data_IF_574523442152
#
_entry.id   IF_574523442152
#
_cell.length_a   1.000
_cell.length_b   1.000
_cell.length_c   1.000
_cell.angle_alpha   90.00
_cell.angle_beta   90.00
_cell.angle_gamma   90.00
#
_symmetry.space_group_name_H-M   'P 1'
#
loop_
_entity.id
_entity.type
_entity.pdbx_description
1 polymer ?
#
# COMPACT_ATOMS: atom_id res chain seq x y z
N UNK A 1 -8.29 23.97 -67.68
CA UNK A 1 -8.78 24.97 -66.40
C UNK A 1 -8.55 23.81 -65.57
N UNK A 2 -7.79 23.34 -64.17
CA UNK A 2 -7.91 22.85 -63.15
C UNK A 2 -6.79 23.65 -62.26
N UNK A 3 -6.87 24.23 -61.05
CA UNK A 3 -6.28 24.96 -60.19
C UNK A 3 -7.35 25.75 -59.15
N UNK A 4 -7.83 24.88 -58.88
CA UNK A 4 -8.61 25.79 -57.10
C UNK A 4 -8.77 24.42 -56.08
N UNK A 5 -8.31 23.83 -56.19
CA UNK A 5 -7.98 22.52 -54.80
C UNK A 5 -7.38 23.02 -53.44
N UNK A 6 -6.36 23.79 -53.65
CA UNK A 6 -5.80 23.84 -52.53
C UNK A 6 -6.30 24.65 -51.21
N UNK A 7 -7.11 25.86 -51.67
CA UNK A 7 -8.34 27.09 -50.88
C UNK A 7 -9.01 26.31 -50.31
N UNK A 8 -9.88 25.03 -51.12
CA UNK A 8 -11.06 24.55 -49.66
C UNK A 8 -10.54 23.72 -48.94
N UNK A 9 -9.30 22.77 -49.32
CA UNK A 9 -8.87 21.87 -48.19
C UNK A 9 -8.67 22.32 -46.88
N UNK A 10 -7.39 23.68 -47.44
CA UNK A 10 -7.01 24.73 -46.35
C UNK A 10 -8.28 24.98 -45.28
N UNK A 11 -9.16 25.96 -46.16
CA UNK A 11 -10.60 26.30 -45.39
C UNK A 11 -11.56 24.73 -44.60
N UNK A 12 -11.47 24.01 -45.16
CA UNK A 12 -11.64 22.62 -44.18
C UNK A 12 -10.61 22.18 -43.03
N UNK A 13 -9.72 21.91 -43.42
CA UNK A 13 -9.03 21.88 -42.20
C UNK A 13 -9.17 22.97 -41.10
N UNK A 14 -8.81 24.12 -41.63
CA UNK A 14 -9.30 25.53 -40.56
C UNK A 14 -10.97 25.16 -40.22
N UNK A 15 -11.66 24.94 -40.53
CA UNK A 15 -12.81 24.59 -39.89
C UNK A 15 -12.83 23.51 -38.86
N UNK A 16 -11.92 22.02 -39.18
CA UNK A 16 -11.93 21.11 -38.04
C UNK A 16 -11.27 21.27 -36.88
N UNK A 17 -10.21 22.10 -37.44
CA UNK A 17 -9.10 23.03 -36.42
C UNK A 17 -10.34 23.71 -35.34
N UNK A 18 -11.18 24.79 -35.63
CA UNK A 18 -11.69 25.58 -34.72
C UNK A 18 -12.79 24.38 -34.14
N UNK A 19 -13.26 23.55 -34.66
CA UNK A 19 -14.23 22.49 -33.76
C UNK A 19 -13.72 21.96 -32.76
N UNK A 20 -12.13 21.49 -33.67
CA UNK A 20 -11.19 20.21 -32.12
C UNK A 20 -11.00 21.81 -31.31
N UNK A 21 -10.36 22.67 -31.54
CA UNK A 21 -10.17 23.70 -30.37
C UNK A 21 -10.81 24.09 -29.56
N UNK A 22 -12.71 24.30 -29.73
CA UNK A 22 -13.95 24.66 -28.89
C UNK A 22 -13.78 23.51 -27.78
N UNK A 23 -13.72 22.06 -28.51
CA UNK A 23 -14.10 21.13 -27.83
C UNK A 23 -12.92 20.93 -27.00
N UNK A 24 -11.58 21.28 -27.21
CA UNK A 24 -10.55 20.92 -25.77
C UNK A 24 -11.08 22.54 -25.00
N UNK A 25 -11.44 23.53 -25.34
CA UNK A 25 -11.52 24.44 -24.39
C UNK A 25 -12.84 24.37 -23.55
N UNK A 26 -13.74 23.37 -23.82
CA UNK A 26 -14.97 23.29 -23.44
C UNK A 26 -14.69 21.88 -22.32
N UNK A 27 -13.67 21.45 -22.72
CA UNK A 27 -13.25 19.91 -21.68
C UNK A 27 -12.12 20.52 -20.86
N UNK A 28 -10.99 21.41 -20.91
CA UNK A 28 -9.96 22.32 -20.03
C UNK A 28 -11.13 22.89 -19.07
N UNK A 29 -12.27 23.84 -19.57
CA UNK A 29 -13.30 24.29 -18.77
C UNK A 29 -13.76 23.61 -17.58
N UNK A 30 -14.26 22.55 -18.07
CA UNK A 30 -15.36 21.53 -17.23
C UNK A 30 -13.62 20.73 -16.23
N UNK A 31 -12.51 20.78 -16.65
CA UNK A 31 -11.51 19.99 -15.41
C UNK A 31 -11.40 21.35 -14.40
N UNK A 32 -11.26 22.43 -15.10
CA UNK A 32 -10.92 23.44 -14.19
C UNK A 32 -12.07 23.57 -13.10
N UNK A 33 -13.21 23.20 -13.57
CA UNK A 33 -14.18 23.33 -12.28
C UNK A 33 -14.40 22.50 -11.24
N UNK A 34 -14.02 21.31 -12.13
CA UNK A 34 -13.50 20.02 -11.66
C UNK A 34 -13.21 20.64 -10.20
N UNK A 35 -11.87 20.84 -10.43
CA UNK A 35 -10.96 21.15 -9.46
C UNK A 35 -11.27 22.56 -8.47
N UNK A 36 -12.50 23.34 -8.25
CA UNK A 36 -12.92 24.18 -8.07
C UNK A 36 -12.91 24.93 -8.44
N UNK A 37 -11.57 25.20 -9.49
CA UNK A 37 -11.36 26.77 -10.40
C UNK A 37 -12.61 27.31 -11.34
N UNK A 38 -12.45 28.29 -11.61
CA UNK A 38 -12.88 28.97 -12.33
C UNK A 38 -14.86 28.95 -12.45
N UNK A 39 -15.00 29.01 -11.12
CA UNK A 39 -16.68 28.26 -10.80
C UNK A 39 -18.01 29.45 -11.23
N UNK A 40 -17.29 30.89 -11.35
CA UNK A 40 -18.08 32.26 -11.53
C UNK A 40 -19.26 31.96 -12.28
N UNK A 41 -18.80 31.58 -13.76
CA UNK A 41 -20.13 31.49 -14.47
C UNK A 41 -21.04 30.38 -14.17
N UNK A 42 -21.10 29.39 -13.37
CA UNK A 42 -21.65 28.68 -12.86
C UNK A 42 -23.33 28.87 -12.15
N UNK A 43 -24.17 28.08 -12.97
CA UNK A 43 -25.28 28.62 -11.77
C UNK A 43 -25.40 27.79 -10.79
N UNK A 44 -26.30 27.85 -9.67
CA UNK A 44 -26.76 27.61 -8.49
C UNK A 44 -27.09 25.73 -8.96
N UNK A 45 -27.80 25.32 -10.23
CA UNK A 45 -28.56 23.70 -10.39
C UNK A 45 -27.18 23.18 -10.71
N UNK A 46 -25.96 24.22 -11.37
CA UNK A 46 -24.75 23.69 -12.35
C UNK A 46 -23.85 23.13 -11.04
N UNK A 47 -23.86 24.33 -10.26
CA UNK A 47 -22.72 24.10 -9.08
C UNK A 47 -23.37 22.88 -8.19
N UNK A 48 -24.53 22.84 -8.01
CA UNK A 48 -25.07 21.43 -6.86
C UNK A 48 -25.01 20.11 -7.96
N UNK A 49 -25.26 20.40 -8.94
CA UNK A 49 -24.84 18.99 -10.14
C UNK A 49 -23.38 18.87 -9.76
N UNK A 50 -22.64 19.27 -9.90
CA UNK A 50 -21.26 19.41 -9.89
C UNK A 50 -20.59 19.11 -8.46
N UNK A 51 -21.52 19.64 -7.30
CA UNK A 51 -20.56 19.23 -5.98
C UNK A 51 -20.86 17.68 -5.74
N UNK A 52 -22.59 17.28 -6.49
CA UNK A 52 -23.06 15.63 -6.38
C UNK A 52 -22.39 14.62 -7.44
N UNK A 53 -21.60 15.29 -8.18
CA UNK A 53 -20.66 14.59 -8.90
C UNK A 53 -19.18 14.43 -8.69
N UNK A 54 -18.54 15.31 -7.90
CA UNK A 54 -17.33 14.92 -6.98
C UNK A 54 -17.46 14.40 -5.83
N UNK A 55 -18.52 14.15 -4.60
CA UNK A 55 -18.91 13.47 -4.03
C UNK A 55 -19.12 12.11 -4.13
N UNK A 56 -19.99 12.03 -4.97
CA UNK A 56 -20.18 10.06 -6.08
C UNK A 56 -18.79 9.29 -5.79
N UNK A 57 -17.76 10.31 -6.97
CA UNK A 57 -16.72 10.34 -7.52
C UNK A 57 -16.03 9.64 -6.54
N UNK A 58 -15.84 10.52 -5.20
CA UNK A 58 -14.75 10.30 -4.13
C UNK A 58 -14.91 9.33 -3.30
N UNK A 59 -16.51 9.14 -3.21
CA UNK A 59 -17.31 8.26 -2.44
C UNK A 59 -16.50 6.86 -2.77
N UNK A 60 -16.47 6.67 -4.15
CA UNK A 60 -16.43 5.20 -4.96
C UNK A 60 -14.61 5.30 -4.96
N UNK A 61 -14.23 6.21 -5.34
CA UNK A 61 -12.82 6.10 -5.06
C UNK A 61 -11.79 5.56 -3.92
N UNK A 62 -12.42 6.50 -2.51
CA UNK A 62 -12.55 5.69 -1.23
C UNK A 62 -12.82 4.27 -1.06
N UNK A 63 -14.20 3.66 -1.48
CA UNK A 63 -14.10 2.83 -1.25
C UNK A 63 -13.43 1.86 -2.17
N UNK A 64 -13.03 2.30 -3.72
CA UNK A 64 -12.13 1.16 -4.18
C UNK A 64 -10.96 1.35 -3.60
N UNK A 65 -10.32 2.28 -3.02
CA UNK A 65 -9.03 2.15 -2.28
C UNK A 65 -9.31 1.42 -1.16
N UNK A 66 -10.25 1.42 -0.08
CA UNK A 66 -10.00 0.42 0.79
C UNK A 66 -10.84 -0.92 1.02
N UNK A 67 -11.13 -1.11 -0.12
CA UNK A 67 -11.15 -2.94 -0.55
C UNK A 67 -9.86 -3.16 -1.38
N UNK A 68 -9.39 -2.62 -1.89
CA UNK A 68 -7.57 -2.95 -2.57
C UNK A 68 -7.05 -3.37 -1.30
N UNK A 69 -7.17 -2.09 0.59
CA UNK A 69 -6.41 -2.39 1.16
C UNK A 69 -7.00 -3.11 2.51
N UNK A 70 -8.13 -3.75 2.45
CA UNK A 70 -8.40 -4.70 2.74
C UNK A 70 -8.26 -6.19 2.15
N UNK A 71 -8.00 -6.43 0.61
CA UNK A 71 -8.08 -7.79 -0.12
C UNK A 71 -6.54 -7.90 0.33
N UNK A 72 -5.53 -7.04 0.41
CA UNK A 72 -3.76 -6.90 0.44
C UNK A 72 -3.85 -7.25 2.32
N UNK A 73 -4.68 -6.86 3.27
CA UNK A 73 -4.51 -7.15 4.29
C UNK A 73 -4.36 -9.00 4.54
N UNK A 74 -5.55 -8.88 3.50
CA UNK A 74 -6.62 -10.59 3.73
C UNK A 74 -5.39 -11.59 3.58
N UNK A 75 -5.14 -11.30 2.36
CA UNK A 75 -3.91 -11.68 1.70
C UNK A 75 -2.41 -12.28 2.15
N UNK A 76 -2.01 -10.99 3.31
CA UNK A 76 -0.85 -11.55 4.27
C UNK A 76 -1.29 -11.82 5.37
N UNK A 77 -2.74 -11.90 5.67
CA UNK A 77 -3.10 -12.67 6.57
C UNK A 77 -2.66 -14.16 6.00
N UNK A 78 -3.47 -14.39 5.16
CA UNK A 78 -3.26 -16.23 4.66
C UNK A 78 -1.93 -16.90 4.77
N UNK A 79 -0.90 -15.55 4.22
CA UNK A 79 0.88 -15.91 4.28
C UNK A 79 1.32 -16.20 5.52
N UNK A 80 1.01 -15.10 6.18
CA UNK A 80 1.09 -15.49 7.59
C UNK A 80 0.93 -16.57 8.35
N UNK A 81 -0.13 -16.98 8.42
CA UNK A 81 -0.89 -17.98 8.97
C UNK A 81 -0.69 -19.51 7.85
N UNK A 82 -0.03 -19.43 6.78
CA UNK A 82 0.50 -20.44 5.99
C UNK A 82 2.21 -20.67 6.66
N UNK A 83 2.86 -19.67 6.85
CA UNK A 83 4.40 -19.61 7.44
C UNK A 83 4.09 -20.48 9.01
N UNK A 84 3.37 -19.68 9.73
CA UNK A 84 2.97 -20.14 10.81
C UNK A 84 3.26 -21.87 10.89
N UNK A 85 1.83 -22.62 9.84
CA UNK A 85 1.69 -23.86 10.30
C UNK A 85 3.28 -24.58 9.30
N UNK A 86 3.70 -23.85 8.72
CA UNK A 86 4.98 -24.41 8.01
C UNK A 86 5.83 -24.47 8.63
N UNK A 87 6.49 -23.71 9.84
CA UNK A 87 7.27 -23.28 10.83
C UNK A 87 6.45 -24.67 11.80
N UNK A 88 5.70 -25.09 12.62
CA UNK A 88 5.16 -25.72 13.12
C UNK A 88 5.78 -26.89 12.68
N UNK A 89 5.28 -27.19 11.56
CA UNK A 89 5.65 -28.59 10.83
C UNK A 89 7.06 -28.88 10.94
N UNK A 90 8.44 -27.97 10.44
CA UNK A 90 9.47 -27.75 11.18
C UNK A 90 9.73 -28.38 11.90
N UNK A 91 9.33 -27.26 13.29
CA UNK A 91 9.78 -27.55 14.48
C UNK A 91 9.57 -29.10 15.12
N UNK A 92 8.18 -29.66 14.62
CA UNK A 92 8.20 -30.72 15.16
C UNK A 92 9.07 -31.73 14.15
N UNK A 93 9.43 -31.70 12.84
CA UNK A 93 10.33 -32.88 12.28
C UNK A 93 11.96 -32.57 12.92
N UNK A 94 12.20 -31.27 13.41
CA UNK A 94 13.69 -31.26 13.58
C UNK A 94 13.64 -31.57 14.86
N UNK A 95 12.39 -31.81 15.88
CA UNK A 95 12.02 -32.48 17.37
C UNK A 95 12.54 -34.09 16.83
N UNK A 96 12.07 -34.28 15.72
CA UNK A 96 11.91 -35.92 15.46
C UNK A 96 13.24 -36.37 14.87
N UNK A 97 14.04 -35.72 14.10
CA UNK A 97 15.24 -36.17 13.76
C UNK A 97 16.28 -35.74 14.96
N UNK A 98 16.33 -34.88 15.97
CA UNK A 98 16.70 -34.60 17.06
C UNK A 98 16.53 -36.22 17.99
N UNK A 99 15.71 -36.60 18.53
CA UNK A 99 15.21 -38.07 18.67
C UNK A 99 16.01 -38.45 18.54
N UNK A 100 15.53 -39.08 17.50
CA UNK A 100 16.08 -40.59 16.68
C UNK A 100 17.87 -40.35 16.32
N UNK A 101 18.62 -39.19 16.54
CA UNK A 101 19.57 -38.68 16.70
C UNK A 101 20.67 -38.95 17.84
N UNK A 102 20.00 -38.58 18.80
CA UNK A 102 19.92 -39.15 20.44
C UNK A 102 20.05 -40.62 20.48
N UNK A 103 19.05 -41.11 19.92
CA UNK A 103 18.53 -42.72 20.31
C UNK A 103 20.23 -43.03 19.41
N UNK A 104 20.03 -42.99 18.29
CA UNK A 104 21.10 -43.98 17.59
C UNK A 104 22.30 -43.77 18.40
N UNK A 105 22.89 -42.40 18.78
CA UNK A 105 24.21 -42.29 19.92
C UNK A 105 23.95 -43.16 21.00
N UNK A 106 22.89 -42.99 21.89
CA UNK A 106 22.57 -44.13 22.84
C UNK A 106 22.72 -45.53 22.71
N UNK A 107 22.31 -46.00 21.35
CA UNK A 107 22.78 -47.74 20.92
C UNK A 107 23.74 -47.97 20.43
N UNK A 108 24.77 -46.67 20.05
CA UNK A 108 25.62 -46.83 19.46
C UNK A 108 27.25 -47.78 20.98
N UNK A 109 27.16 -48.46 21.45
CA UNK A 109 27.54 -48.44 22.22
C UNK A 109 28.36 -49.99 22.00
N UNK A 110 30.36 -49.70 21.92
CA UNK A 110 31.62 -50.24 20.87
C UNK A 110 31.77 -49.77 20.00
N UNK A 111 32.58 -49.06 19.42
CA UNK A 111 33.82 -49.45 19.72
C UNK A 111 34.64 -47.76 20.00
N UNK A 112 35.85 -47.59 21.14
CA UNK A 112 36.97 -47.15 21.10
C UNK A 112 37.33 -45.63 20.87
N UNK A 113 37.67 -44.76 21.74
CA UNK A 113 38.64 -43.92 22.05
C UNK A 113 39.08 -42.91 21.43
N UNK A 114 38.69 -41.67 21.70
CA UNK A 114 39.86 -40.79 22.55
C UNK A 114 39.35 -39.85 22.89
N UNK A 115 39.97 -38.94 24.49
CA UNK A 115 39.43 -37.99 25.02
C UNK A 115 39.62 -36.59 24.73
N UNK A 116 38.44 -35.74 25.10
CA UNK A 116 38.87 -33.99 25.22
C UNK A 116 39.24 -33.28 24.14
N UNK A 117 37.93 -32.22 23.91
CA UNK A 117 38.36 -31.03 23.27
C UNK A 117 37.26 -30.04 23.78
N UNK A 118 36.33 -29.60 24.65
CA UNK A 118 35.33 -28.82 25.03
C UNK A 118 36.13 -27.24 24.13
N UNK A 119 35.44 -27.04 22.93
CA UNK A 119 34.76 -25.43 22.73
C UNK A 119 33.66 -25.10 22.61
N UNK A 120 33.27 -24.75 23.77
CA UNK A 120 32.19 -24.28 23.86
C UNK A 120 32.23 -22.50 23.73
N UNK A 121 32.48 -22.02 22.21
CA UNK A 121 32.66 -21.14 22.11
C UNK A 121 31.53 -20.24 20.47
N UNK A 122 30.16 -20.09 21.17
CA UNK A 122 29.76 -18.75 20.47
C UNK A 122 29.32 -18.74 19.20
N UNK A 123 28.25 -19.26 18.27
CA UNK A 123 27.30 -19.28 17.25
C UNK A 123 26.72 -17.70 17.89
N UNK A 124 27.40 -16.82 17.78
CA UNK A 124 27.16 -15.26 17.50
C UNK A 124 27.81 -15.55 15.62
N UNK A 125 26.46 -15.62 14.72
CA UNK A 125 27.25 -14.88 13.72
C UNK A 125 26.52 -15.19 12.48
N UNK A 126 25.09 -15.05 12.67
CA UNK A 126 23.94 -14.77 11.56
C UNK A 126 23.10 -14.15 11.13
N UNK A 127 22.46 -13.05 12.37
CA UNK A 127 22.24 -12.13 12.04
C UNK A 127 22.90 -10.70 11.91
N UNK A 128 22.82 -10.47 10.85
CA UNK A 128 23.42 -9.08 10.51
C UNK A 128 22.73 -8.37 10.37
N UNK A 129 22.01 -6.79 11.66
CA UNK A 129 21.36 -5.93 11.52
C UNK A 129 21.62 -5.72 10.48
N UNK A 130 20.89 -5.17 9.45
CA UNK A 130 20.80 -3.87 8.21
C UNK A 130 20.40 -2.76 9.41
N UNK A 131 21.64 -1.98 9.23
CA UNK A 131 22.24 -0.86 9.56
C UNK A 131 20.92 0.28 9.01
N UNK A 132 19.51 0.72 9.54
CA UNK A 132 18.72 1.37 9.32
C UNK A 132 19.34 2.40 9.18
N UNK A 133 19.54 2.81 7.91
CA UNK A 133 19.75 4.58 7.19
C UNK A 133 18.86 5.58 7.81
N UNK A 134 19.11 6.78 8.87
CA UNK A 134 18.21 7.18 9.45
C UNK A 134 18.19 8.32 8.78
N UNK A 135 17.99 8.43 7.18
CA UNK A 135 18.07 9.84 6.60
C UNK A 135 17.02 10.01 6.12
N UNK A 136 15.62 9.56 6.82
CA UNK A 136 14.37 10.25 6.69
C UNK A 136 13.72 10.52 8.00
N UNK A 137 14.62 11.96 8.19
CA UNK A 137 13.64 12.78 9.39
C UNK A 137 12.73 13.15 8.13
N UNK A 138 11.72 12.67 8.02
CA UNK A 138 10.54 13.82 7.83
C UNK A 138 9.50 14.41 9.10
N UNK A 139 10.72 15.78 9.71
CA UNK A 139 9.12 16.72 9.86
C UNK A 139 8.97 15.69 11.61
N UNK A 140 9.44 15.35 12.55
CA UNK A 140 8.66 15.56 14.13
C UNK A 140 9.31 16.28 14.76
N UNK A 141 8.62 17.47 15.30
CA UNK A 141 8.63 18.63 15.85
C UNK A 141 8.61 18.46 17.69
N UNK A 142 9.35 18.01 18.35
CA UNK A 142 9.13 17.57 19.96
C UNK A 142 8.77 18.67 20.51
N UNK A 143 8.06 19.51 20.63
CA UNK A 143 7.73 20.98 21.54
C UNK A 143 6.68 21.18 22.06
N UNK A 144 5.54 19.88 21.71
CA UNK A 144 4.45 20.03 22.63
C UNK A 144 3.67 18.58 22.80
N UNK A 145 4.36 18.07 23.98
CA UNK A 145 4.32 16.84 24.48
C UNK A 145 4.34 16.75 26.09
N UNK A 146 3.40 17.61 26.74
CA UNK A 146 3.26 17.60 28.31
C UNK A 146 2.01 18.00 28.18
N UNK A 147 0.78 17.59 28.10
CA UNK A 147 -0.34 17.65 28.90
C UNK A 147 -1.46 16.68 28.31
N UNK A 148 -1.68 15.37 28.12
CA UNK A 148 -2.74 15.00 28.83
C UNK A 148 -3.03 13.36 28.55
N UNK A 149 -2.61 12.97 30.00
CA UNK A 149 -2.37 11.65 30.51
C UNK A 149 -3.72 10.78 31.16
N UNK A 150 -3.89 9.90 29.84
CA UNK A 150 -4.92 8.74 30.91
C UNK A 150 -6.78 8.95 30.64
N UNK A 151 -7.21 8.29 29.95
CA UNK A 151 -8.24 7.51 30.37
C UNK A 151 -8.03 5.88 29.61
N UNK A 152 -8.17 4.77 30.13
CA UNK A 152 -8.54 3.92 29.74
C UNK A 152 -10.41 3.84 29.76
N UNK A 153 -10.29 3.52 28.35
CA UNK A 153 -11.77 3.22 28.46
C UNK A 153 -11.99 1.43 27.04
N UNK A 154 -12.28 0.13 28.02
CA UNK A 154 -12.81 -1.44 26.86
C UNK A 154 -13.68 -0.05 25.98
N UNK A 155 -14.18 -0.39 25.11
CA UNK A 155 -15.57 -1.03 24.50
C UNK A 155 -14.93 -1.56 23.09
N UNK A 156 -15.98 -2.67 22.61
CA UNK A 156 -15.53 -3.11 21.56
C UNK A 156 -16.78 -2.65 20.46
N UNK A 157 -16.71 -1.73 19.56
CA UNK A 157 -17.41 -1.57 18.44
C UNK A 157 -17.05 -0.79 17.29
N UNK A 158 -16.21 -0.98 16.11
CA UNK A 158 -16.87 -0.63 15.20
C UNK A 158 -16.28 0.80 14.72
N UNK A 159 -15.23 1.60 15.21
CA UNK A 159 -14.55 2.72 14.93
C UNK A 159 -13.92 2.78 13.74
N UNK A 160 -14.06 2.62 12.81
CA UNK A 160 -13.38 2.96 11.31
C UNK A 160 -12.79 4.57 11.52
N UNK A 161 -11.35 4.36 11.32
CA UNK A 161 -11.03 5.09 11.25
C UNK A 161 -11.25 6.63 10.25
N UNK A 162 -11.01 7.29 10.78
CA UNK A 162 -11.50 8.94 9.98
C UNK A 162 -11.14 9.04 8.45
N UNK A 163 -10.10 8.13 7.99
CA UNK A 163 -9.52 7.95 6.29
C UNK A 163 -10.86 7.09 5.33
N UNK A 164 -11.65 6.27 6.58
CA UNK A 164 -12.28 5.52 6.01
C UNK A 164 -14.05 6.17 5.97
N UNK A 165 -14.42 7.37 6.46
CA UNK A 165 -15.42 7.74 6.02
C UNK A 165 -15.48 8.81 4.97
#
# INVERSE_FOLDING_TARGET
MQADKPSVELESSYTEYMKLKAKYEALQRTQRNLLGEELGPLNVKELDQLEHQLEASLKQIRSTKTQSMLDQLTDLQRKEQALIEANKALMVELEQISTAHHLHQSWGGSEQNVPFGQQHDQCQGLFQPLGCNPSLQTGYNPEVSDQMTLSTQTQVAGFLPGWML
#
